data_IF_493485966299
#
_entry.id   IF_493485966299
#
_cell.length_a   1.000
_cell.length_b   1.000
_cell.length_c   1.000
_cell.angle_alpha   90.00
_cell.angle_beta   90.00
_cell.angle_gamma   90.00
#
_symmetry.space_group_name_H-M   'P 1'
#
loop_
_entity.id
_entity.type
_entity.pdbx_description
1 polymer ?
#
# COMPACT_ATOMS: atom_id res chain seq x y z
N UNK A 1 22.84 -1.23 -28.41
CA UNK A 1 21.18 -0.34 -27.77
C UNK A 1 21.44 -0.70 -26.06
N UNK A 2 21.77 0.23 -25.87
CA UNK A 2 21.92 0.16 -23.93
C UNK A 2 20.72 -0.35 -23.33
N UNK A 3 20.39 -1.58 -22.78
CA UNK A 3 19.41 -1.69 -22.27
C UNK A 3 18.88 -0.40 -21.04
N UNK A 4 17.98 0.46 -21.03
CA UNK A 4 17.77 1.16 -20.08
C UNK A 4 17.30 0.43 -18.43
N UNK A 5 18.45 0.18 -18.17
CA UNK A 5 18.55 -0.17 -16.62
C UNK A 5 17.19 0.64 -15.99
N UNK A 6 15.97 0.54 -15.90
CA UNK A 6 15.00 1.25 -14.51
C UNK A 6 15.56 0.77 -13.42
N UNK A 7 16.29 1.60 -12.83
CA UNK A 7 17.24 1.64 -11.68
C UNK A 7 16.35 1.15 -10.00
N UNK A 8 15.96 -0.09 -9.67
CA UNK A 8 15.26 -0.31 -8.98
C UNK A 8 15.34 0.19 -7.73
N UNK A 9 16.50 0.79 -7.61
CA UNK A 9 16.87 1.76 -6.40
C UNK A 9 16.55 2.98 -6.20
N UNK A 10 16.22 3.26 -7.34
CA UNK A 10 15.91 5.10 -7.43
C UNK A 10 14.33 5.38 -7.31
N UNK A 11 13.95 4.45 -7.97
CA UNK A 11 11.85 4.57 -7.37
C UNK A 11 12.00 4.05 -5.94
N UNK A 12 12.64 2.60 -5.88
CA UNK A 12 13.00 2.30 -3.87
C UNK A 12 13.50 3.69 -3.16
N UNK A 13 14.05 4.41 -3.54
CA UNK A 13 14.48 5.07 -2.50
C UNK A 13 13.53 6.92 -2.27
N UNK A 14 12.73 7.00 -3.52
CA UNK A 14 11.83 7.36 -3.76
C UNK A 14 10.72 7.49 -2.80
N UNK A 15 10.24 6.19 -2.57
CA UNK A 15 9.22 5.74 -1.80
C UNK A 15 9.45 5.53 -0.37
N UNK A 16 11.02 5.32 0.00
CA UNK A 16 11.47 5.55 1.46
C UNK A 16 11.65 7.03 1.95
N UNK A 17 12.04 7.96 0.56
CA UNK A 17 12.31 9.52 0.96
C UNK A 17 10.78 10.14 1.00
N UNK A 18 9.96 9.65 0.46
CA UNK A 18 8.96 9.70 0.54
C UNK A 18 7.86 10.08 1.51
N UNK A 19 8.37 9.10 2.74
CA UNK A 19 7.72 8.59 4.10
C UNK A 19 6.65 7.74 4.30
N UNK A 20 6.70 6.47 3.10
CA UNK A 20 5.81 5.59 3.47
C UNK A 20 5.93 4.72 4.34
N UNK A 21 7.43 4.49 4.88
CA UNK A 21 7.11 3.54 6.03
C UNK A 21 6.96 4.38 7.22
N UNK A 22 7.08 5.93 7.29
CA UNK A 22 6.44 6.74 8.62
C UNK A 22 4.80 6.52 8.50
N UNK A 23 4.82 6.73 7.35
CA UNK A 23 3.19 6.67 7.56
C UNK A 23 2.40 5.47 7.64
N UNK A 24 3.22 4.13 8.15
CA UNK A 24 2.85 3.01 7.86
C UNK A 24 2.79 2.79 9.41
N UNK A 25 3.87 3.04 9.83
CA UNK A 25 4.09 3.49 11.59
C UNK A 25 2.69 3.84 12.50
N UNK A 26 2.59 5.07 11.50
CA UNK A 26 1.36 6.17 12.45
C UNK A 26 -0.02 6.30 11.46
N UNK A 27 -0.31 5.16 11.40
CA UNK A 27 -1.76 4.84 10.54
C UNK A 27 -2.23 4.60 12.06
N UNK A 28 -3.58 5.68 11.63
CA UNK A 28 -4.68 5.23 13.01
C UNK A 28 -5.82 4.15 12.86
N UNK A 29 -5.37 3.43 12.62
CA UNK A 29 -5.62 1.81 12.58
C UNK A 29 -7.29 1.74 13.72
N UNK A 30 -6.42 2.03 15.04
CA UNK A 30 -7.57 1.80 15.92
C UNK A 30 -9.12 2.93 15.96
N UNK A 31 -8.76 4.05 14.78
CA UNK A 31 -10.09 4.77 14.80
C UNK A 31 -10.84 4.08 13.91
N UNK A 32 -10.26 3.46 13.17
CA UNK A 32 -11.42 2.41 12.51
C UNK A 32 -12.30 0.88 13.05
N UNK A 33 -11.29 0.88 13.90
CA UNK A 33 -11.54 -0.55 14.59
C UNK A 33 -12.61 -0.26 15.90
N UNK A 34 -12.27 0.85 16.62
CA UNK A 34 -13.06 1.33 17.43
C UNK A 34 -13.22 3.06 17.26
N UNK A 35 -14.63 3.38 16.06
CA UNK A 35 -14.80 4.71 15.66
C UNK A 35 -15.41 5.12 17.57
N UNK A 36 -14.48 6.43 18.32
CA UNK A 36 -15.37 6.91 18.80
C UNK A 36 -16.85 7.76 18.37
N UNK A 37 -17.61 7.35 19.57
CA UNK A 37 -19.05 7.81 19.16
C UNK A 37 -19.75 8.39 17.80
N UNK A 38 -20.05 8.12 17.09
CA UNK A 38 -20.79 9.03 15.71
C UNK A 38 -20.95 10.47 15.54
N UNK A 39 -19.80 10.67 14.98
CA UNK A 39 -20.14 12.02 14.23
C UNK A 39 -19.35 12.46 13.01
N UNK A 40 -18.75 11.21 12.14
CA UNK A 40 -18.68 11.67 10.87
C UNK A 40 -19.42 11.10 10.05
N UNK A 41 -19.47 12.13 9.53
CA UNK A 41 -20.48 11.59 7.80
C UNK A 41 -20.16 11.30 7.02
N UNK A 42 -20.50 10.62 6.15
CA UNK A 42 -20.59 9.69 4.96
C UNK A 42 -19.95 7.99 5.29
N UNK A 43 -19.48 7.43 4.74
CA UNK A 43 -18.90 5.79 4.81
C UNK A 43 -18.42 5.38 5.92
N UNK A 44 -17.99 6.61 6.82
CA UNK A 44 -17.01 6.42 8.27
C UNK A 44 -18.28 6.22 9.13
N UNK A 45 -19.50 6.85 9.05
CA UNK A 45 -20.22 7.02 9.89
C UNK A 45 -21.15 5.76 9.80
N UNK A 46 -21.41 5.19 8.51
CA UNK A 46 -21.79 4.17 8.52
C UNK A 46 -21.51 2.69 8.92
N UNK A 47 -20.29 2.67 8.94
CA UNK A 47 -19.04 1.33 8.87
C UNK A 47 -18.75 2.07 10.62
N UNK A 48 -18.95 2.88 11.28
CA UNK A 48 -18.54 3.03 12.19
C UNK A 48 -19.79 2.91 13.45
N UNK A 49 -21.34 2.70 12.87
CA UNK A 49 -21.92 2.31 13.79
C UNK A 49 -22.01 0.80 13.42
N UNK A 50 -21.68 -0.28 12.84
CA UNK A 50 -21.68 -1.76 12.55
C UNK A 50 -20.76 -2.00 13.52
N UNK A 51 -19.70 -1.30 13.75
CA UNK A 51 -17.82 -1.70 14.05
C UNK A 51 -18.56 -1.26 15.46
N UNK A 52 -18.79 0.08 15.77
CA UNK A 52 -19.22 0.27 17.33
C UNK A 52 -20.25 -1.13 18.28
N UNK A 53 -20.42 -1.94 17.48
CA UNK A 53 -21.42 -3.09 18.10
C UNK A 53 -21.04 -4.49 17.96
N UNK A 54 -19.08 -4.21 17.93
CA UNK A 54 -19.04 -5.81 18.02
C UNK A 54 -18.65 -5.48 19.56
N UNK A 55 -18.99 -5.82 20.33
CA UNK A 55 -18.60 -5.55 22.02
C UNK A 55 -16.94 -6.21 21.99
N UNK A 56 -16.57 -7.22 21.35
CA UNK A 56 -15.30 -7.82 21.24
C UNK A 56 -14.12 -7.06 21.13
N UNK A 57 -14.83 -6.33 20.29
CA UNK A 57 -13.47 -5.07 19.93
C UNK A 57 -13.20 -3.62 20.94
N UNK A 58 -14.25 -3.50 21.94
CA UNK A 58 -13.96 -2.64 23.20
C UNK A 58 -12.59 -2.77 23.90
N UNK A 59 -12.44 -4.34 24.17
CA UNK A 59 -11.17 -5.09 24.62
C UNK A 59 -10.15 -4.63 23.97
N UNK A 60 -10.29 -3.48 22.48
CA UNK A 60 -8.55 -3.44 22.43
C UNK A 60 -8.47 -2.01 22.64
N UNK A 61 -7.19 -1.56 23.35
CA UNK A 61 -6.85 -0.41 23.67
C UNK A 61 -6.10 0.26 23.37
N UNK A 62 -5.10 -0.22 22.11
CA UNK A 62 -4.22 0.12 21.00
C UNK A 62 -4.00 -0.80 20.30
N UNK A 63 -3.88 -0.26 18.44
CA UNK A 63 -3.21 -0.46 17.68
C UNK A 63 -1.79 -0.25 17.05
N UNK A 64 -0.30 -0.63 17.31
CA UNK A 64 0.64 -0.23 16.28
C UNK A 64 0.80 -0.76 15.29
N UNK A 65 1.51 0.27 14.40
CA UNK A 65 2.18 -0.70 13.82
C UNK A 65 3.27 -0.63 13.81
N UNK A 66 4.27 -1.74 13.70
CA UNK A 66 5.46 -2.04 14.29
C UNK A 66 6.16 -2.88 12.51
N UNK A 67 7.51 -2.60 12.44
CA UNK A 67 8.43 -3.27 11.69
C UNK A 67 8.09 -2.69 10.32
N UNK A 68 7.79 -1.63 10.00
CA UNK A 68 7.41 -1.43 8.34
C UNK A 68 8.47 -1.83 7.73
N UNK A 69 8.22 -2.34 6.15
CA UNK A 69 9.26 -2.67 5.46
C UNK A 69 8.58 -2.34 3.96
N UNK A 70 9.51 -1.87 3.20
CA UNK A 70 9.42 -2.23 1.02
C UNK A 70 10.02 -3.24 1.02
N UNK A 71 9.39 -4.54 0.53
CA UNK A 71 10.32 -5.69 -0.02
C UNK A 71 10.61 -5.47 -1.65
N UNK A 72 11.26 -5.88 -2.23
CA UNK A 72 11.64 -6.05 -3.95
C UNK A 72 10.27 -5.28 -4.47
N UNK A 73 10.28 -4.39 -5.16
CA UNK A 73 9.76 -3.66 -6.41
C UNK A 73 9.69 -4.34 -7.29
N UNK A 74 8.01 -5.04 -7.77
CA UNK A 74 7.97 -5.83 -9.17
C UNK A 74 8.03 -5.09 -10.56
N UNK A 75 8.71 -5.15 -11.53
CA UNK A 75 7.91 -4.56 -12.86
C UNK A 75 8.00 -4.99 -13.66
N UNK A 76 6.68 -5.09 -14.71
CA UNK A 76 6.38 -5.70 -15.71
C UNK A 76 5.68 -5.18 -16.72
N UNK A 77 6.04 -4.87 -17.79
CA UNK A 77 5.29 -4.54 -19.02
C UNK A 77 4.10 -4.98 -19.54
N UNK A 78 3.57 -4.20 -20.03
CA UNK A 78 1.93 -4.74 -21.09
C UNK A 78 2.36 -5.62 -21.68
N UNK A 79 1.37 -6.44 -22.20
CA UNK A 79 1.63 -7.43 -23.94
C UNK A 79 2.01 -6.37 -24.80
N UNK A 80 1.27 -5.48 -24.95
CA UNK A 80 1.76 -4.21 -26.14
C UNK A 80 3.18 -3.28 -25.82
N UNK A 81 3.27 -3.25 -24.12
CA UNK A 81 4.64 -3.04 -23.80
C UNK A 81 4.18 -1.69 -23.91
N UNK A 82 3.23 -1.18 -23.71
CA UNK A 82 2.76 1.00 -23.67
C UNK A 82 2.62 1.28 -22.55
N UNK A 83 2.25 0.09 -21.73
CA UNK A 83 2.30 0.12 -20.00
C UNK A 83 3.27 -0.72 -19.47
N UNK A 84 3.59 -0.15 -18.08
CA UNK A 84 4.35 -0.29 -17.14
C UNK A 84 3.53 -0.65 -15.75
N UNK A 85 3.53 -1.52 -15.03
CA UNK A 85 3.14 -1.99 -14.11
C UNK A 85 4.22 -2.15 -12.76
N UNK A 86 4.07 -1.20 -11.67
CA UNK A 86 4.88 -1.01 -10.86
C UNK A 86 3.85 -2.07 -9.84
N UNK A 87 4.73 -3.11 -8.86
CA UNK A 87 3.99 -3.73 -8.09
C UNK A 87 4.88 -3.17 -6.44
N UNK A 88 4.35 -2.91 -5.79
CA UNK A 88 4.99 -2.30 -4.74
C UNK A 88 4.86 -3.08 -3.61
N UNK A 89 5.21 -4.15 -2.84
CA UNK A 89 4.38 -5.10 -1.85
C UNK A 89 5.50 -4.37 -0.75
N UNK A 90 4.86 -4.44 0.13
CA UNK A 90 4.70 -4.01 1.79
C UNK A 90 4.25 -5.58 2.59
N UNK A 91 5.07 -4.55 3.69
CA UNK A 91 4.80 -5.88 4.88
C UNK A 91 4.79 -5.04 5.93
N UNK A 92 4.03 -5.18 7.66
CA UNK A 92 4.44 -4.36 8.28
C UNK A 92 3.56 -5.18 9.55
N UNK A 93 3.92 -5.35 10.96
CA UNK A 93 3.55 -5.42 11.84
C UNK A 93 2.62 -5.07 13.12
N UNK A 94 1.09 -5.59 13.56
CA UNK A 94 0.45 -5.07 14.31
C UNK A 94 0.80 -5.53 15.66
N UNK A 95 0.67 -4.92 16.55
CA UNK A 95 0.86 -5.22 18.08
C UNK A 95 -0.35 -4.77 18.45
N UNK A 96 -1.19 -5.21 19.22
CA UNK A 96 -2.82 -5.59 19.52
C UNK A 96 -2.95 -5.48 20.93
N UNK A 97 -2.91 -4.63 21.77
CA UNK A 97 -2.71 -4.11 23.34
C UNK A 97 -4.44 -4.53 23.77
N UNK A 98 -4.60 -4.98 24.80
CA UNK A 98 -5.92 -5.43 24.92
C UNK A 98 -5.90 -5.85 26.19
N UNK A 99 -7.37 -5.47 26.76
CA UNK A 99 -7.87 -5.31 28.57
C UNK A 99 -7.40 -6.51 28.57
N UNK A 100 -7.54 -7.72 28.43
CA UNK A 100 -7.09 -9.15 28.63
C UNK A 100 -5.56 -9.36 29.37
N UNK A 101 -5.59 -9.41 30.63
CA UNK A 101 -3.93 -9.35 31.57
C UNK A 101 -3.10 -10.54 30.04
N UNK A 102 -1.99 -10.34 29.98
CA UNK A 102 -1.04 -10.50 29.87
C UNK A 102 -1.08 -10.99 27.99
N UNK A 103 -1.92 -11.02 27.45
CA UNK A 103 -2.29 -11.13 25.96
C UNK A 103 -2.16 -9.69 24.84
N UNK A 104 -0.96 -10.26 24.32
CA UNK A 104 -0.53 -9.01 22.89
C UNK A 104 -0.82 -9.62 21.86
N UNK A 105 -1.95 -9.45 21.05
CA UNK A 105 -2.07 -9.95 19.54
C UNK A 105 -0.54 -9.51 18.83
N UNK A 106 -0.05 -10.57 18.17
CA UNK A 106 0.97 -10.29 17.02
C UNK A 106 0.22 -10.39 15.81
N UNK A 107 -0.29 -9.28 14.95
CA UNK A 107 -0.59 -9.87 13.52
C UNK A 107 0.78 -9.60 12.15
N UNK A 108 1.03 -10.51 11.43
CA UNK A 108 1.72 -9.91 10.53
C UNK A 108 0.97 -9.37 9.46
N UNK A 109 0.91 -8.34 8.44
CA UNK A 109 0.51 -8.18 7.06
C UNK A 109 1.23 -7.68 6.32
N UNK A 110 0.69 -8.23 4.90
CA UNK A 110 1.27 -8.02 3.47
C UNK A 110 0.57 -7.62 2.96
N UNK A 111 1.02 -6.63 1.73
CA UNK A 111 -0.29 -5.74 0.70
C UNK A 111 0.51 -6.07 0.12
N UNK A 112 0.14 -5.99 -1.23
CA UNK A 112 0.91 -5.32 -2.84
C UNK A 112 -0.05 -4.32 -3.12
N UNK A 113 0.37 -3.20 -3.33
CA UNK A 113 -0.01 -1.98 -4.00
C UNK A 113 0.45 -2.08 -5.50
N UNK A 114 -0.15 -1.86 -6.91
CA UNK A 114 -0.14 -1.68 -8.27
C UNK A 114 -0.60 -0.26 -8.48
N UNK A 115 0.73 0.14 -9.07
CA UNK A 115 0.64 1.14 -9.96
C UNK A 115 0.84 1.49 -11.23
N UNK A 116 0.40 1.41 -12.31
CA UNK A 116 -0.09 1.43 -14.16
C UNK A 116 0.83 3.23 -14.11
N UNK A 117 2.15 2.85 -15.17
CA UNK A 117 2.65 4.09 -15.55
C UNK A 117 2.62 3.72 -17.35
N UNK A 118 1.97 5.09 -17.70
CA UNK A 118 2.37 5.52 -19.35
C UNK A 118 2.15 6.57 -19.73
N UNK A 119 3.33 6.53 -20.91
CA UNK A 119 3.46 7.30 -21.70
C UNK A 119 2.83 8.37 -22.41
N UNK A 120 2.28 9.83 -22.16
CA UNK A 120 2.11 10.57 -22.78
C UNK A 120 2.77 12.09 -23.55
N UNK A 121 2.33 11.99 -24.56
CA UNK A 121 3.15 13.59 -24.98
C UNK A 121 2.47 14.90 -24.94
N UNK A 122 3.22 15.45 -24.19
CA UNK A 122 2.33 17.05 -23.87
C UNK A 122 1.95 18.32 -25.00
N UNK A 123 1.49 19.20 -25.08
CA UNK A 123 1.17 19.81 -26.37
C UNK A 123 2.55 20.64 -26.89
N UNK A 124 3.45 20.59 -26.18
CA UNK A 124 4.76 20.74 -27.24
C UNK A 124 5.50 19.60 -27.33
N UNK A 125 5.11 18.37 -27.25
CA UNK A 125 5.63 17.23 -28.23
C UNK A 125 6.61 16.34 -27.12
N UNK A 126 6.89 17.26 -25.69
CA UNK A 126 7.35 16.15 -24.92
C UNK A 126 7.08 14.87 -24.45
N UNK A 127 7.42 13.89 -24.67
CA UNK A 127 7.26 12.66 -23.48
C UNK A 127 7.26 13.23 -22.52
N UNK A 128 6.83 12.04 -21.69
CA UNK A 128 5.74 12.37 -20.10
C UNK A 128 5.57 11.17 -19.44
N UNK A 129 5.76 10.78 -18.68
CA UNK A 129 5.55 9.46 -17.54
C UNK A 129 4.20 10.00 -16.96
N UNK A 130 3.19 9.33 -16.70
CA UNK A 130 1.78 9.62 -16.06
C UNK A 130 1.04 8.42 -15.58
N UNK A 131 0.66 8.32 -14.47
CA UNK A 131 0.04 7.23 -13.29
C UNK A 131 -1.85 7.41 -14.04
N UNK A 132 -1.41 5.97 -14.26
CA UNK A 132 -3.65 5.54 -14.42
C UNK A 132 -3.66 4.81 -13.62
N UNK A 133 -4.06 3.87 -13.30
CA UNK A 133 -4.33 2.89 -12.06
C UNK A 133 -3.73 2.78 -11.15
N UNK A 134 -4.01 3.29 -9.78
CA UNK A 134 -3.09 3.37 -9.22
C UNK A 134 -4.10 2.30 -7.39
N UNK A 135 -4.11 1.12 -7.14
CA UNK A 135 -4.84 -0.06 -6.71
C UNK A 135 -4.12 -1.28 -5.84
N UNK A 136 -4.35 -1.34 -4.97
CA UNK A 136 -4.47 -2.76 -3.96
C UNK A 136 -3.87 -3.79 -4.74
N UNK A 137 -2.88 -4.62 -4.97
CA UNK A 137 -3.43 -5.68 -5.83
C UNK A 137 -4.83 -6.63 -4.96
N UNK A 138 -5.70 -7.36 -6.34
CA UNK A 138 -6.88 -8.42 -5.25
C UNK A 138 -6.33 -9.57 -4.55
N UNK A 139 -6.90 -9.70 -3.92
CA UNK A 139 -6.01 -11.44 -3.04
C UNK A 139 -4.44 -10.81 -2.45
N UNK A 140 -3.55 -9.66 -2.65
CA UNK A 140 -2.49 -10.18 -1.94
C UNK A 140 -2.35 -9.39 -0.31
N UNK A 141 -2.91 -8.78 0.11
CA UNK A 141 -3.81 -8.92 1.33
C UNK A 141 -3.25 -9.98 2.16
N UNK A 142 -2.09 -10.27 3.03
CA UNK A 142 -2.58 -11.62 3.48
C UNK A 142 -2.38 -10.79 5.34
N UNK A 143 -3.05 -11.50 6.44
CA UNK A 143 -3.08 -10.95 7.60
C UNK A 143 -2.84 -12.60 8.63
N UNK A 144 -1.25 -12.47 9.28
CA UNK A 144 -1.09 -13.47 9.65
C UNK A 144 -1.06 -13.59 11.11
N UNK A 145 -1.84 -14.29 12.09
CA UNK A 145 -1.49 -14.51 12.94
C UNK A 145 0.07 -15.05 14.09
N UNK A 146 0.95 -13.96 14.15
CA UNK A 146 2.64 -14.31 14.84
C UNK A 146 2.11 -15.10 16.27
N UNK A 147 1.58 -13.79 16.98
CA UNK A 147 1.19 -14.79 18.66
C UNK A 147 0.07 -13.79 18.75
N UNK A 148 -0.56 -14.95 19.31
CA UNK A 148 -2.21 -14.64 20.34
C UNK A 148 -2.52 -16.10 21.20
N UNK A 149 -3.42 -16.07 21.91
CA UNK A 149 -3.62 -16.88 22.91
C UNK A 149 -4.99 -17.60 22.05
N UNK A 150 -5.37 -18.97 22.03
CA UNK A 150 -6.29 -19.39 22.30
C UNK A 150 -7.86 -18.83 22.71
N UNK A 151 -8.13 -18.21 23.67
CA UNK A 151 -8.79 -17.70 24.16
C UNK A 151 -9.63 -16.43 23.18
N UNK A 152 -8.68 -15.55 22.63
CA UNK A 152 -8.92 -14.32 21.93
C UNK A 152 -9.43 -15.23 20.36
N UNK A 153 -9.26 -15.93 20.29
CA UNK A 153 -9.74 -16.31 18.40
C UNK A 153 -11.23 -15.38 17.67
N UNK A 154 -12.21 -15.12 18.73
CA UNK A 154 -13.01 -14.59 18.66
C UNK A 154 -12.90 -12.90 18.15
N UNK A 155 -11.66 -12.35 18.97
CA UNK A 155 -11.22 -11.31 18.84
C UNK A 155 -10.32 -11.23 17.63
N UNK A 156 -10.04 -12.27 17.70
CA UNK A 156 -8.87 -12.09 16.55
C UNK A 156 -9.31 -12.04 14.92
N UNK A 157 -10.40 -12.68 14.87
CA UNK A 157 -11.30 -12.72 13.46
C UNK A 157 -12.16 -11.65 13.33
N UNK A 158 -12.59 -11.00 14.57
CA UNK A 158 -13.55 -9.41 14.34
C UNK A 158 -12.54 -9.10 13.92
N UNK A 159 -11.50 -8.44 14.26
CA UNK A 159 -10.51 -7.61 14.13
C UNK A 159 -10.00 -7.97 12.50
N UNK A 160 -9.45 -8.75 12.64
CA UNK A 160 -9.15 -9.41 10.74
C UNK A 160 -9.74 -9.08 10.14
N UNK A 161 -11.08 -9.21 10.00
CA UNK A 161 -12.25 -9.05 8.87
C UNK A 161 -12.55 -7.49 8.85
N UNK A 162 -12.27 -6.57 10.09
CA UNK A 162 -11.76 -4.94 9.69
C UNK A 162 -10.99 -4.90 8.98
N UNK A 163 -9.91 -5.06 9.38
CA UNK A 163 -8.70 -4.85 9.02
C UNK A 163 -8.58 -4.86 7.27
N UNK A 164 -8.94 -6.35 6.87
CA UNK A 164 -9.28 -6.62 5.56
C UNK A 164 -10.27 -5.75 5.07
N UNK A 165 -10.76 -5.10 5.36
CA UNK A 165 -11.81 -3.63 4.50
C UNK A 165 -11.01 -2.23 4.96
N UNK A 166 -10.45 -2.30 5.98
CA UNK A 166 -9.30 -1.47 6.28
C UNK A 166 -8.00 -0.68 5.15
N UNK A 167 -7.39 -1.63 6.00
CA UNK A 167 -5.90 -1.72 5.16
C UNK A 167 -5.72 -1.61 3.83
N UNK A 168 -6.13 -1.77 2.89
CA UNK A 168 -5.82 -1.83 1.44
C UNK A 168 -6.53 0.04 1.00
N UNK A 169 -7.39 0.64 1.59
CA UNK A 169 -8.06 1.75 1.30
C UNK A 169 -6.69 2.71 1.69
N UNK A 170 -6.34 2.56 3.00
CA UNK A 170 -5.59 3.48 3.90
C UNK A 170 -3.65 3.41 3.23
N UNK A 171 -3.51 2.30 2.84
CA UNK A 171 -1.58 1.70 2.03
C UNK A 171 -2.22 2.73 1.07
N UNK A 172 -3.27 2.21 0.41
CA UNK A 172 -3.64 2.90 -1.33
C UNK A 172 -3.56 4.17 -1.38
N UNK A 173 -4.02 5.03 -0.41
CA UNK A 173 -4.18 6.44 0.04
C UNK A 173 -2.74 7.00 0.02
N UNK A 174 -2.44 6.61 0.71
CA UNK A 174 -0.43 7.20 0.59
C UNK A 174 0.38 6.50 -0.24
N UNK A 175 -0.04 5.15 -1.08
CA UNK A 175 1.29 4.80 -1.29
C UNK A 175 1.46 5.88 -2.99
N UNK A 176 -0.36 5.78 -3.89
CA UNK A 176 -0.47 6.32 -4.60
C UNK A 176 0.08 7.70 -5.25
N UNK A 177 -0.35 8.56 -4.24
CA UNK A 177 0.05 10.09 -4.16
C UNK A 177 1.88 9.70 -4.26
N UNK A 178 2.43 9.28 -3.93
CA UNK A 178 3.64 9.28 -3.22
C UNK A 178 4.49 8.80 -4.67
N UNK A 179 3.61 7.73 -5.40
CA UNK A 179 4.20 7.06 -6.19
C UNK A 179 3.91 8.37 -7.77
N UNK A 180 2.79 8.90 -7.59
CA UNK A 180 3.29 10.49 -8.53
C UNK A 180 3.81 11.50 -8.21
N UNK A 181 4.53 11.92 -6.57
CA UNK A 181 4.99 12.54 -6.58
C UNK A 181 6.71 12.10 -7.47
N UNK A 182 6.85 10.54 -6.99
CA UNK A 182 8.39 10.01 -7.49
C UNK A 182 8.40 10.27 -8.99
N UNK A 183 7.52 10.17 -9.69
CA UNK A 183 7.34 10.31 -11.00
C UNK A 183 7.65 11.40 -11.52
N UNK A 184 7.57 12.94 -10.81
CA UNK A 184 7.97 13.97 -11.26
C UNK A 184 8.86 14.17 -10.62
N UNK A 185 9.80 13.18 -9.85
CA UNK A 185 11.30 13.93 -9.33
C UNK A 185 12.06 12.73 -9.95
N UNK A 186 11.65 12.13 -10.77
CA UNK A 186 12.94 11.05 -11.37
C UNK A 186 13.45 12.01 -12.24
N UNK A 187 14.83 11.59 -13.18
CA UNK A 187 15.58 12.39 -13.75
C UNK A 187 14.84 12.46 -15.35
N UNK A 188 14.71 13.82 -16.05
CA UNK A 188 14.56 13.95 -17.21
C UNK A 188 14.79 12.99 -18.25
N UNK A 189 16.03 13.12 -18.18
CA UNK A 189 16.74 12.20 -19.03
C UNK A 189 16.34 10.58 -19.13
N UNK A 190 15.92 10.00 -17.93
CA UNK A 190 15.48 8.61 -17.25
C UNK A 190 13.79 8.58 -17.82
N UNK A 191 13.32 9.79 -17.95
CA UNK A 191 11.82 9.95 -18.18
C UNK A 191 11.58 9.81 -19.60
N UNK A 192 12.02 10.66 -20.09
CA UNK A 192 12.18 11.03 -21.29
C UNK A 192 12.66 9.64 -22.21
N UNK A 193 13.88 8.83 -21.79
CA UNK A 193 13.75 7.65 -22.43
C UNK A 193 13.18 6.13 -22.64
N UNK A 194 12.57 6.45 -20.88
CA UNK A 194 11.50 5.21 -20.50
C UNK A 194 10.00 5.71 -21.46
N UNK A 195 10.05 6.68 -21.32
CA UNK A 195 8.43 7.31 -21.71
C UNK A 195 8.66 7.02 -23.19
N UNK A 196 9.58 7.70 -24.70
CA UNK A 196 9.95 6.94 -25.77
C UNK A 196 9.78 5.55 -25.81
N UNK A 197 10.36 4.54 -25.31
CA UNK A 197 10.48 2.81 -25.31
C UNK A 197 8.88 2.81 -25.22
N UNK A 198 8.11 2.89 -24.12
CA UNK A 198 6.65 3.18 -23.81
C UNK A 198 6.32 3.47 -25.14
N UNK A 199 6.77 4.55 -25.57
CA UNK A 199 5.25 5.41 -27.06
C UNK A 199 5.25 4.69 -28.19
N UNK A 200 6.88 3.96 -27.77
CA UNK A 200 6.97 2.99 -29.59
C UNK A 200 6.97 1.35 -29.00
N UNK A 201 5.97 1.07 -27.82
CA UNK A 201 6.02 -0.43 -27.88
C UNK A 201 6.78 -1.35 -27.73
N UNK A 202 8.17 -1.02 -27.14
CA UNK A 202 9.34 -1.44 -26.57
C UNK A 202 9.64 -2.30 -25.54
N UNK A 203 10.18 -3.45 -26.08
CA UNK A 203 10.31 -4.28 -24.45
C UNK A 203 11.72 -3.75 -24.08
N UNK A 204 11.64 -3.46 -22.88
CA UNK A 204 12.79 -3.01 -22.05
C UNK A 204 13.11 -3.84 -20.63
N UNK A 205 11.77 -3.92 -20.25
CA UNK A 205 11.89 -5.13 -18.71
C UNK A 205 12.14 -6.06 -19.13
N UNK A 206 13.53 -6.95 -18.57
CA UNK A 206 13.48 -8.16 -19.17
C UNK A 206 13.23 -9.07 -17.52
N UNK A 207 11.83 -10.06 -17.45
CA UNK A 207 12.11 -11.14 -16.77
C UNK A 207 13.33 -11.68 -16.47
N UNK A 208 13.83 -11.75 -15.45
CA UNK A 208 15.14 -12.73 -15.03
C UNK A 208 14.48 -13.96 -14.19
#
# INVERSE_FOLDING_TARGET
MPAVKVHHSGFRQGLLSGGILGFLEHMPLLSYVRPAGSNAGGLVGVLGKVISSIPILNNILDIRVTNPQLLEIGLVQSYDYHRLYVTIPLGFELKVNTLVVGSLVELAVKLDVTAEVYAVRDIHGRSRLVIGDCIHSPGSLRITLLNGLSPLQSLIDSLTDILTKVIPGLVQGVVCPVVNGILSLLDVTLVHDVADLLLHGVQFVIKA
#
